data_IF_914619782680
#
_entry.id   IF_914619782680
#
_cell.length_a   1.000
_cell.length_b   1.000
_cell.length_c   1.000
_cell.angle_alpha   90.00
_cell.angle_beta   90.00
_cell.angle_gamma   90.00
#
_symmetry.space_group_name_H-M   'P 1'
#
loop_
_entity.id
_entity.type
_entity.pdbx_description
1 polymer ?
#
# COMPACT_ATOMS: atom_id res chain seq x y z
N UNK A 1 -2.91 8.30 -12.36
CA UNK A 1 -2.27 8.26 -10.94
C UNK A 1 -1.01 7.94 -10.81
N UNK A 2 -0.31 9.02 -10.00
CA UNK A 2 1.08 8.31 -9.43
C UNK A 2 0.69 8.05 -7.98
N UNK A 3 2.46 7.55 -7.56
CA UNK A 3 2.54 7.37 -6.64
C UNK A 3 4.15 8.26 -5.97
N UNK A 4 3.25 9.33 -5.12
CA UNK A 4 4.48 9.51 -4.41
C UNK A 4 4.83 9.19 -3.42
N UNK A 5 5.94 10.08 -1.98
CA UNK A 5 6.67 9.99 -0.85
C UNK A 5 5.42 11.43 -0.24
N UNK A 6 5.32 12.55 -0.94
CA UNK A 6 5.11 13.46 -0.23
C UNK A 6 4.01 14.39 -1.36
N UNK A 7 3.00 15.12 -1.37
CA UNK A 7 2.13 15.79 -2.06
C UNK A 7 2.88 16.60 -2.60
N UNK A 8 3.33 16.92 -3.62
CA UNK A 8 3.74 18.24 -4.34
C UNK A 8 3.42 19.45 -4.91
N UNK A 9 2.00 19.47 -4.57
CA UNK A 9 1.58 20.73 -4.69
C UNK A 9 1.28 21.61 -3.03
N UNK A 10 1.35 22.38 -3.32
CA UNK A 10 1.01 23.29 -1.49
C UNK A 10 -0.52 23.38 -1.31
N UNK A 11 -1.03 23.15 -2.15
CA UNK A 11 -2.54 24.54 -2.36
C UNK A 11 -3.85 22.92 -2.15
N UNK A 12 -3.24 21.59 -1.57
CA UNK A 12 -3.85 21.00 -1.53
C UNK A 12 -4.69 20.46 -2.77
N UNK A 13 -4.48 19.37 -3.84
CA UNK A 13 -4.75 18.48 -4.54
C UNK A 13 -5.44 17.41 -3.84
N UNK A 14 -6.44 16.95 -4.04
CA UNK A 14 -6.96 15.21 -3.85
C UNK A 14 -5.61 14.44 -3.84
N UNK A 15 -5.66 14.54 -2.62
CA UNK A 15 -4.14 13.33 -2.98
C UNK A 15 -4.53 12.66 -1.18
N UNK A 16 -4.93 11.18 -1.49
CA UNK A 16 -5.10 10.41 -0.25
C UNK A 16 -3.64 9.87 -0.09
N UNK A 17 -4.03 9.75 1.22
CA UNK A 17 -2.92 9.11 1.88
C UNK A 17 -2.94 7.64 1.76
N UNK A 18 -1.69 6.74 1.69
CA UNK A 18 -1.83 5.39 1.89
C UNK A 18 -1.85 5.39 3.27
N UNK A 19 -3.05 4.26 3.52
CA UNK A 19 -3.15 3.76 5.62
C UNK A 19 -1.37 2.96 5.58
N UNK A 20 -0.73 3.47 6.95
CA UNK A 20 0.30 2.71 7.50
C UNK A 20 0.32 0.78 7.26
N UNK A 21 1.12 -0.06 6.98
CA UNK A 21 1.07 -0.95 7.07
C UNK A 21 0.01 -2.20 6.01
N UNK A 22 0.25 -0.91 4.48
CA UNK A 22 -0.79 -1.71 3.44
C UNK A 22 0.43 -1.66 2.28
N UNK A 23 -0.38 -2.37 1.08
CA UNK A 23 0.56 -3.04 0.22
C UNK A 23 -0.98 -2.30 -1.20
N UNK A 24 0.17 -1.62 -2.16
CA UNK A 24 -0.84 -0.43 -2.99
C UNK A 24 -0.57 -1.53 -4.06
N UNK A 25 -1.33 -1.93 -5.33
CA UNK A 25 -1.20 -2.15 -6.63
C UNK A 25 -1.64 -0.97 -7.35
N UNK A 26 -0.89 -0.52 -8.15
CA UNK A 26 -1.92 0.19 -9.32
C UNK A 26 -1.68 -0.77 -10.75
N UNK A 27 -2.94 -0.51 -11.80
CA UNK A 27 -2.93 -1.25 -12.84
C UNK A 27 -3.11 0.08 -13.76
N UNK A 28 -3.48 0.13 -14.25
CA UNK A 28 -3.78 1.45 -15.80
C UNK A 28 -5.46 2.07 -15.33
N UNK A 29 -5.70 0.88 -15.27
CA UNK A 29 -7.36 0.98 -14.45
C UNK A 29 -8.26 1.02 -13.35
N UNK A 30 -7.16 0.45 -12.10
CA UNK A 30 -7.57 0.44 -10.92
C UNK A 30 -6.25 1.01 -10.19
N UNK A 31 -6.77 0.61 -8.67
CA UNK A 31 -6.00 0.86 -7.59
C UNK A 31 -6.55 0.19 -6.64
N UNK A 32 -5.83 -0.63 -6.02
CA UNK A 32 -5.96 -1.63 -4.81
C UNK A 32 -5.14 -1.66 -3.95
N UNK A 33 -5.44 -1.01 -2.50
CA UNK A 33 -4.84 -1.08 -1.40
C UNK A 33 -5.14 -1.82 -0.49
N UNK A 34 -4.76 -2.84 0.27
CA UNK A 34 -4.71 -3.84 1.11
C UNK A 34 -3.80 -4.09 2.14
N UNK A 35 -4.08 -4.54 3.48
CA UNK A 35 -3.42 -4.78 4.79
C UNK A 35 -1.78 -5.28 4.19
N UNK A 36 -0.83 -4.91 4.22
CA UNK A 36 0.21 -5.81 4.42
C UNK A 36 0.90 -6.17 5.70
N UNK A 37 1.27 -7.57 6.13
CA UNK A 37 1.27 -8.32 7.22
C UNK A 37 2.07 -8.97 7.04
N UNK A 38 3.33 -9.39 7.80
CA UNK A 38 3.82 -10.74 7.54
C UNK A 38 3.48 -11.97 7.16
N UNK A 39 4.46 -12.82 6.67
CA UNK A 39 3.60 -14.26 5.90
C UNK A 39 3.59 -14.52 7.27
N UNK A 40 3.03 -15.65 8.16
CA UNK A 40 2.28 -16.04 8.58
C UNK A 40 3.45 -17.56 8.26
N UNK A 41 4.76 -17.39 9.40
CA UNK A 41 5.57 -18.55 9.02
C UNK A 41 4.92 -19.55 9.41
N UNK A 42 5.01 -20.88 8.48
CA UNK A 42 4.64 -22.41 8.78
C UNK A 42 5.51 -22.91 9.40
N UNK A 43 5.49 -22.62 10.46
CA UNK A 43 6.53 -23.59 11.30
C UNK A 43 6.50 -24.99 10.85
N UNK A 44 7.43 -26.03 10.53
CA UNK A 44 7.36 -26.98 10.61
C UNK A 44 7.10 -28.28 11.66
N UNK A 45 6.10 -28.23 12.23
CA UNK A 45 6.36 -29.12 13.41
C UNK A 45 6.97 -30.37 12.98
N UNK A 46 8.34 -30.69 13.48
CA UNK A 46 9.16 -32.23 12.71
C UNK A 46 8.47 -32.39 14.53
N UNK A 47 7.68 -33.63 14.22
CA UNK A 47 7.50 -34.89 15.17
C UNK A 47 8.46 -35.79 14.45
#
# INVERSE_FOLDING_TARGET
RCIVSEPFDREGGDWQAIPPASFVTISGDDIRIRPFAPAAAKFALVG
#
